data_IF_161399607566
#
_entry.id   IF_161399607566
#
_cell.length_a   1.000
_cell.length_b   1.000
_cell.length_c   1.000
_cell.angle_alpha   90.00
_cell.angle_beta   90.00
_cell.angle_gamma   90.00
#
_symmetry.space_group_name_H-M   'P 1'
#
loop_
_entity.id
_entity.type
_entity.pdbx_description
1 polymer ?
#
# COMPACT_ATOMS: atom_id res chain seq x y z
N UNK A 1 49.15 -10.50 10.27
CA UNK A 1 48.54 -10.06 9.09
C UNK A 1 48.63 -8.71 9.17
N UNK A 2 49.15 -7.92 8.73
CA UNK A 2 48.98 -6.65 7.99
C UNK A 2 48.07 -6.30 7.12
N UNK A 3 46.68 -6.50 7.05
CA UNK A 3 45.66 -6.12 5.87
C UNK A 3 45.93 -4.48 5.51
N UNK A 4 46.73 -4.14 4.62
CA UNK A 4 46.69 -2.77 4.37
C UNK A 4 45.62 -2.51 3.21
N UNK A 5 44.55 -2.68 3.84
CA UNK A 5 43.62 -2.29 2.86
C UNK A 5 43.18 -0.52 3.03
N UNK A 6 43.69 -0.06 1.85
CA UNK A 6 43.56 1.56 1.88
C UNK A 6 42.18 1.98 1.57
N UNK A 7 41.58 1.61 2.69
CA UNK A 7 39.95 1.95 2.63
C UNK A 7 39.93 3.59 2.60
N UNK A 8 40.46 4.81 3.06
CA UNK A 8 40.33 6.15 3.07
C UNK A 8 40.45 6.71 1.47
N UNK A 9 41.12 5.69 0.73
CA UNK A 9 41.52 5.88 -0.77
C UNK A 9 40.91 5.84 -1.50
N UNK A 10 39.56 5.27 -1.46
CA UNK A 10 38.43 4.68 -2.27
C UNK A 10 36.92 5.59 -1.91
N UNK A 11 37.04 6.95 -0.84
CA UNK A 11 36.42 7.45 -0.04
C UNK A 11 35.32 7.65 -1.16
N UNK A 12 36.02 8.87 -1.94
CA UNK A 12 35.13 9.27 -3.58
C UNK A 12 34.55 8.36 -4.26
N UNK A 13 35.29 6.82 -4.73
CA UNK A 13 34.31 6.31 -5.29
C UNK A 13 33.04 5.35 -4.60
N UNK A 14 33.61 5.69 -3.67
CA UNK A 14 32.27 5.59 -2.48
C UNK A 14 31.11 6.03 -2.28
N UNK A 15 31.33 7.28 -1.87
CA UNK A 15 30.46 8.77 -2.07
C UNK A 15 29.58 8.97 -3.63
N UNK A 16 30.94 8.85 -4.75
CA UNK A 16 30.38 8.82 -5.94
C UNK A 16 28.89 7.93 -6.12
N UNK A 17 29.43 7.01 -6.24
CA UNK A 17 28.43 5.38 -5.91
C UNK A 17 27.09 5.60 -5.28
N UNK A 18 27.62 5.99 -3.87
CA UNK A 18 26.39 6.47 -2.75
C UNK A 18 25.14 7.39 -3.24
N UNK A 19 26.03 8.36 -3.55
CA UNK A 19 25.12 9.62 -4.07
C UNK A 19 24.31 8.96 -5.94
N UNK A 20 25.10 8.66 -6.54
CA UNK A 20 24.10 7.54 -7.82
C UNK A 20 23.19 7.11 -7.73
N UNK A 21 23.43 5.91 -5.95
CA UNK A 21 22.55 5.49 -6.27
C UNK A 21 21.14 5.81 -5.48
N UNK A 22 21.56 6.98 -4.46
CA UNK A 22 20.72 7.65 -4.13
C UNK A 22 19.71 8.70 -5.13
N UNK A 23 20.32 8.92 -5.89
CA UNK A 23 19.65 9.63 -7.14
C UNK A 23 18.98 8.99 -7.96
N UNK A 24 19.20 7.33 -7.94
CA UNK A 24 18.48 6.87 -8.90
C UNK A 24 17.19 6.16 -7.80
N UNK A 25 17.18 6.15 -7.02
CA UNK A 25 16.14 5.62 -6.28
C UNK A 25 15.02 6.81 -5.93
N UNK A 26 15.73 8.09 -6.08
CA UNK A 26 14.42 9.22 -6.02
C UNK A 26 14.28 9.42 -7.56
N UNK A 27 15.11 8.90 -8.63
CA UNK A 27 13.80 8.64 -9.91
C UNK A 27 13.19 7.81 -10.06
N UNK A 28 13.34 6.79 -9.70
CA UNK A 28 12.75 5.41 -9.21
C UNK A 28 11.45 5.67 -9.00
N UNK A 29 11.25 6.11 -7.56
CA UNK A 29 9.98 6.64 -6.51
C UNK A 29 9.32 7.50 -7.64
N UNK A 30 9.76 8.83 -8.06
CA UNK A 30 8.98 9.44 -8.46
C UNK A 30 8.73 9.08 -9.81
N UNK A 31 8.99 8.53 -10.87
CA UNK A 31 8.41 7.68 -11.82
C UNK A 31 7.68 6.53 -11.69
N UNK A 32 7.71 5.58 -10.48
CA UNK A 32 6.84 4.34 -9.98
C UNK A 32 5.48 4.57 -9.43
N UNK A 33 5.79 5.97 -8.68
CA UNK A 33 5.04 6.29 -7.54
C UNK A 33 4.32 4.75 -6.37
N UNK A 34 4.38 5.12 -5.21
CA UNK A 34 4.48 4.09 -4.17
C UNK A 34 2.75 4.07 -3.80
N UNK A 35 2.44 3.08 -4.10
CA UNK A 35 1.38 2.03 -3.54
C UNK A 35 0.88 2.50 -1.94
N UNK A 36 0.19 3.28 -1.73
CA UNK A 36 0.16 3.71 0.20
C UNK A 36 -0.89 2.52 0.49
N UNK A 37 -0.38 1.97 1.45
CA UNK A 37 -1.44 0.96 2.56
C UNK A 37 -3.12 2.01 2.54
N UNK A 38 -3.50 1.08 3.02
CA UNK A 38 -4.73 1.96 3.31
C UNK A 38 -4.92 2.58 4.41
N UNK A 39 -4.38 2.49 5.12
CA UNK A 39 -4.00 3.50 6.26
C UNK A 39 -3.76 4.67 6.25
N UNK A 40 -3.28 4.98 4.70
CA UNK A 40 -2.75 6.57 4.57
C UNK A 40 -3.43 7.24 3.19
N UNK A 41 -4.36 5.87 2.39
CA UNK A 41 -4.94 6.74 1.50
C UNK A 41 -6.33 6.58 2.14
N UNK A 42 -7.06 5.77 3.20
CA UNK A 42 -8.58 4.97 3.25
C UNK A 42 -9.05 4.19 2.33
N UNK A 43 -10.34 4.36 2.11
CA UNK A 43 -11.03 2.80 1.21
C UNK A 43 -11.48 1.70 2.18
N UNK A 44 -11.99 0.84 1.53
CA UNK A 44 -12.04 -0.95 2.25
C UNK A 44 -11.22 -1.73 1.60
N UNK A 45 -11.19 -2.49 2.85
CA UNK A 45 -10.90 -3.60 2.20
C UNK A 45 -11.74 -5.12 3.08
N UNK A 46 -12.30 -5.68 1.45
CA UNK A 46 -12.74 -6.93 1.88
C UNK A 46 -11.92 -8.15 1.54
N UNK A 47 -12.09 -9.14 2.53
CA UNK A 47 -11.71 -11.18 2.59
C UNK A 47 -12.79 -11.42 2.32
N UNK A 48 -12.45 -12.32 1.13
CA UNK A 48 -13.45 -13.44 0.59
C UNK A 48 -13.18 -14.69 0.72
N UNK A 49 -13.33 -15.59 0.90
CA UNK A 49 -13.43 -17.07 0.90
C UNK A 49 -14.48 -17.41 -0.18
N UNK A 50 -13.93 -17.88 -1.25
CA UNK A 50 -15.21 -18.74 -2.52
C UNK A 50 -14.83 -20.67 -1.90
N UNK A 51 -15.79 -21.03 -2.70
CA UNK A 51 -16.30 -22.83 -2.48
C UNK A 51 -15.18 -23.11 -3.22
N UNK A 52 -14.18 -22.46 -4.24
CA UNK A 52 -13.87 -23.25 -5.51
C UNK A 52 -12.60 -21.80 -5.56
N UNK A 53 -11.12 -22.75 -5.87
CA UNK A 53 -10.44 -21.65 -6.51
C UNK A 53 -11.03 -20.73 -7.69
N UNK A 54 -10.41 -19.69 -7.81
CA UNK A 54 -10.85 -18.25 -8.03
C UNK A 54 -9.76 -17.57 -9.14
N UNK A 55 -9.70 -17.22 -9.70
CA UNK A 55 -8.23 -16.57 -10.55
C UNK A 55 -8.73 -14.72 -10.07
N UNK A 56 -7.98 -13.91 -9.50
CA UNK A 56 -8.49 -12.78 -9.23
C UNK A 56 -7.93 -11.91 -10.39
N UNK A 57 -7.47 -12.16 -11.34
CA UNK A 57 -7.82 -11.52 -12.64
C UNK A 57 -9.44 -11.26 -12.98
N UNK A 58 -9.88 -12.71 -13.14
CA UNK A 58 -11.23 -12.56 -13.48
C UNK A 58 -12.21 -11.55 -12.43
N UNK A 59 -11.96 -11.60 -11.06
CA UNK A 59 -12.35 -10.58 -9.77
C UNK A 59 -12.25 -9.16 -10.08
N UNK A 60 -10.97 -9.15 -11.19
CA UNK A 60 -10.42 -7.63 -11.29
C UNK A 60 -11.42 -7.15 -12.66
N UNK A 61 -11.86 -7.71 -13.36
CA UNK A 61 -12.99 -7.60 -14.28
C UNK A 61 -14.03 -7.49 -14.33
N UNK A 62 -14.48 -8.30 -13.24
CA UNK A 62 -15.78 -8.17 -12.44
C UNK A 62 -16.33 -6.95 -11.65
N UNK A 63 -15.01 -6.63 -11.07
CA UNK A 63 -14.86 -5.22 -10.40
C UNK A 63 -14.97 -4.02 -11.17
N UNK A 64 -13.90 -4.03 -12.23
CA UNK A 64 -14.30 -3.26 -13.14
C UNK A 64 -15.42 -3.09 -13.89
N UNK A 65 -15.65 -3.99 -14.64
CA UNK A 65 -17.16 -4.00 -14.71
C UNK A 65 -19.00 -3.04 -14.12
N UNK A 66 -18.30 -3.60 -12.60
CA UNK A 66 -19.22 -3.09 -11.74
C UNK A 66 -19.09 -1.22 -11.53
N UNK A 67 -17.91 -0.97 -12.11
CA UNK A 67 -17.55 0.43 -11.77
C UNK A 67 -16.37 0.62 -10.78
N UNK A 68 -15.93 0.00 -10.12
CA UNK A 68 -14.72 0.62 -9.28
C UNK A 68 -13.66 0.75 -10.08
N UNK A 69 -13.28 1.57 -9.39
CA UNK A 69 -11.80 2.30 -9.88
C UNK A 69 -10.72 2.46 -8.94
N UNK A 70 -9.65 1.68 -9.39
CA UNK A 70 -8.37 1.96 -8.49
C UNK A 70 -8.50 0.33 -8.03
N UNK A 71 -9.26 -0.68 -8.02
CA UNK A 71 -9.74 -1.51 -7.03
C UNK A 71 -7.87 -2.75 -7.00
N UNK A 72 -7.64 -3.02 -6.40
CA UNK A 72 -6.35 -4.48 -5.86
C UNK A 72 -7.21 -5.41 -5.75
N UNK A 73 -6.75 -6.72 -6.40
CA UNK A 73 -7.49 -7.98 -5.99
C UNK A 73 -6.37 -8.83 -6.24
N UNK A 74 -5.69 -9.33 -4.79
CA UNK A 74 -4.97 -10.22 -4.67
C UNK A 74 -5.19 -11.59 -4.19
N UNK A 75 -4.31 -13.08 -4.06
CA UNK A 75 -4.27 -14.34 -3.32
C UNK A 75 -4.27 -13.62 -1.60
N UNK A 76 -5.20 -14.17 -0.64
CA UNK A 76 -4.56 -13.98 0.81
C UNK A 76 -4.66 -15.48 1.42
N UNK A 77 -3.54 -15.65 2.09
CA UNK A 77 -3.23 -17.38 2.11
C UNK A 77 -3.42 -18.26 1.22
N UNK A 78 -4.63 -18.51 0.50
CA UNK A 78 -5.16 -19.75 -0.46
C UNK A 78 -5.28 -19.69 -1.95
N UNK A 79 -5.92 -20.14 -2.51
CA UNK A 79 -6.56 -19.97 -3.80
C UNK A 79 -7.72 -19.83 -3.89
N UNK A 80 -8.04 -19.57 -2.96
CA UNK A 80 -9.96 -19.52 -2.75
C UNK A 80 -9.71 -18.19 -1.48
N UNK A 81 -8.79 -17.77 -0.89
CA UNK A 81 -9.12 -16.70 -0.36
C UNK A 81 -8.45 -15.46 -1.03
N UNK A 82 -9.72 -14.57 -1.17
CA UNK A 82 -8.93 -12.99 -2.08
C UNK A 82 -9.39 -11.82 -1.15
N UNK A 83 -8.07 -10.85 -1.32
CA UNK A 83 -8.49 -9.58 -0.80
C UNK A 83 -8.48 -8.85 -1.88
N UNK A 84 -9.32 -8.08 -1.59
CA UNK A 84 -10.17 -7.10 -2.46
C UNK A 84 -9.81 -5.54 -1.28
N UNK A 85 -9.53 -4.68 -1.90
CA UNK A 85 -8.78 -3.40 -1.35
C UNK A 85 -10.05 -2.47 -2.69
N UNK A 86 -10.36 -1.53 -2.52
CA UNK A 86 -11.00 -0.26 -2.88
C UNK A 86 -10.39 0.81 -2.54
N UNK A 87 -10.17 2.09 -3.16
CA UNK A 87 -10.07 3.19 -2.99
C UNK A 87 -11.16 3.62 -2.67
N UNK A 88 -11.09 5.30 -1.58
CA UNK A 88 -12.39 5.87 -1.72
C UNK A 88 -12.61 6.48 -3.07
N UNK A 89 -14.38 6.01 -2.78
CA UNK A 89 -14.64 6.79 -4.16
C UNK A 89 -15.23 7.79 -4.21
N UNK A 90 -14.75 9.06 -5.02
CA UNK A 90 -14.95 10.41 -5.04
C UNK A 90 -16.33 10.90 -5.22
N UNK A 91 -17.20 10.01 -5.61
CA UNK A 91 -18.65 10.33 -5.92
C UNK A 91 -19.56 9.57 -5.03
N UNK A 92 -19.10 8.90 -3.80
CA UNK A 92 -19.90 7.99 -2.81
C UNK A 92 -19.62 8.72 -1.38
N UNK A 93 -21.20 8.97 -0.48
CA UNK A 93 -20.69 9.43 0.42
C UNK A 93 -20.27 8.53 1.36
N UNK A 94 -19.41 8.75 2.74
CA UNK A 94 -18.93 7.89 4.20
C UNK A 94 -19.56 7.12 4.50
N UNK A 95 -21.25 7.32 4.32
CA UNK A 95 -22.24 6.17 4.77
C UNK A 95 -22.38 5.14 3.64
N UNK A 96 -22.25 5.53 2.79
CA UNK A 96 -22.23 4.72 1.02
C UNK A 96 -21.38 3.96 0.94
N UNK A 97 -19.16 4.39 1.38
CA UNK A 97 -18.38 3.53 1.10
C UNK A 97 -18.71 2.71 2.60
N UNK A 98 -18.90 3.39 3.80
CA UNK A 98 -19.38 1.95 4.62
C UNK A 98 -19.93 0.61 4.06
N UNK A 99 -20.66 0.50 3.48
CA UNK A 99 -21.40 -0.29 2.48
C UNK A 99 -20.57 -1.12 1.11
N UNK A 100 -19.76 -0.31 0.83
CA UNK A 100 -18.93 -1.02 -0.07
C UNK A 100 -18.82 -2.64 -0.22
N UNK A 101 -18.09 -3.09 1.10
CA UNK A 101 -17.99 -4.47 1.36
C UNK A 101 -19.36 -5.10 0.90
N UNK A 102 -20.55 -5.16 1.78
CA UNK A 102 -21.78 -5.78 1.24
C UNK A 102 -21.78 -5.85 -0.13
N UNK A 103 -22.06 -4.47 -1.08
CA UNK A 103 -22.20 -4.50 -2.36
C UNK A 103 -21.11 -5.39 -3.10
N UNK A 104 -19.66 -5.44 -2.63
CA UNK A 104 -18.76 -5.99 -3.24
C UNK A 104 -19.07 -7.08 -3.30
N UNK A 105 -19.35 -7.98 -1.66
CA UNK A 105 -19.83 -9.15 -1.62
C UNK A 105 -20.88 -9.68 -2.76
N UNK A 106 -21.83 -8.56 -2.62
CA UNK A 106 -23.01 -9.03 -3.69
C UNK A 106 -22.71 -9.22 -5.19
N UNK A 107 -21.95 -8.10 -5.28
CA UNK A 107 -21.43 -8.20 -7.07
C UNK A 107 -20.67 -9.63 -7.28
N UNK A 108 -19.92 -10.03 -6.44
CA UNK A 108 -18.66 -10.64 -6.53
C UNK A 108 -19.51 -12.57 -6.29
N UNK A 109 -20.80 -12.46 -5.46
CA UNK A 109 -21.88 -13.58 -5.57
C UNK A 109 -22.27 -13.57 -6.64
N UNK A 110 -22.65 -12.94 -7.33
CA UNK A 110 -23.93 -12.64 -8.65
C UNK A 110 -22.95 -12.98 -9.87
N UNK A 111 -21.58 -12.76 -10.15
CA UNK A 111 -20.99 -12.84 -10.75
C UNK A 111 -20.09 -14.00 -11.23
N UNK A 112 -19.71 -14.58 -9.84
CA UNK A 112 -18.85 -15.87 -9.69
C UNK A 112 -19.83 -17.16 -9.99
N UNK A 113 -20.93 -17.00 -9.38
CA UNK A 113 -22.13 -17.91 -9.79
C UNK A 113 -21.85 -19.41 -8.65
N UNK A 114 -21.26 -18.71 -7.77
CA UNK A 114 -20.67 -19.50 -6.51
C UNK A 114 -21.00 -18.91 -5.03
N UNK A 115 -21.15 -19.53 -3.85
CA UNK A 115 -20.83 -18.89 -2.72
C UNK A 115 -20.06 -18.28 -2.25
N UNK A 116 -20.30 -17.13 -1.88
CA UNK A 116 -18.58 -16.28 -1.65
C UNK A 116 -19.04 -15.87 -0.15
N UNK A 117 -18.42 -16.08 0.88
CA UNK A 117 -18.15 -16.05 2.42
C UNK A 117 -17.61 -14.59 2.78
N UNK A 118 -18.09 -13.74 3.06
CA UNK A 118 -17.50 -12.15 3.86
C UNK A 118 -16.08 -13.05 4.84
N UNK A 119 -15.13 -13.08 5.06
CA UNK A 119 -14.55 -13.04 6.25
C UNK A 119 -14.09 -11.82 6.71
N UNK A 120 -13.86 -10.80 6.05
CA UNK A 120 -13.74 -9.62 6.57
C UNK A 120 -13.70 -8.70 6.22
N UNK A 121 -14.41 -7.14 6.63
CA UNK A 121 -14.54 -6.01 6.17
C UNK A 121 -13.97 -5.05 6.85
N UNK A 122 -13.04 -4.26 6.42
CA UNK A 122 -12.81 -3.32 6.85
C UNK A 122 -13.08 -1.45 6.19
N UNK A 123 -13.02 -0.36 6.66
CA UNK A 123 -12.85 0.82 6.55
C UNK A 123 -12.26 1.76 7.04
N UNK A 124 -11.45 2.32 6.46
CA UNK A 124 -10.95 3.67 7.31
C UNK A 124 -11.86 4.69 5.93
N UNK A 125 -11.80 5.94 6.69
CA UNK A 125 -12.46 6.97 6.21
C UNK A 125 -11.02 7.71 5.68
N UNK A 126 -11.58 8.46 4.81
CA UNK A 126 -10.30 9.41 3.90
C UNK A 126 -9.79 10.42 5.06
N UNK A 127 -10.62 10.96 5.73
CA UNK A 127 -10.15 11.90 6.98
C UNK A 127 -9.01 11.38 7.68
N UNK A 128 -9.27 10.12 8.19
CA UNK A 128 -8.64 9.11 9.02
C UNK A 128 -7.24 8.96 8.14
N UNK A 129 -6.91 8.54 7.05
CA UNK A 129 -6.13 8.31 5.95
C UNK A 129 -4.70 9.57 6.04
N UNK A 130 -5.67 10.54 5.60
CA UNK A 130 -5.26 11.93 5.57
C UNK A 130 -4.39 12.74 7.17
N UNK A 131 -5.14 12.53 8.02
CA UNK A 131 -4.32 12.78 9.35
C UNK A 131 -3.03 11.90 9.80
N UNK A 132 -3.55 10.57 9.45
CA UNK A 132 -2.20 9.64 10.06
C UNK A 132 -1.05 9.94 8.92
N UNK A 133 -1.08 10.09 7.51
CA UNK A 133 -0.03 11.01 6.23
C UNK A 133 0.64 11.87 7.22
N UNK A 134 -0.42 12.98 7.86
CA UNK A 134 0.23 14.14 7.70
C UNK A 134 1.10 14.13 9.53
N UNK A 135 0.65 13.58 10.66
CA UNK A 135 1.27 12.90 11.74
C UNK A 135 2.19 12.21 11.88
N UNK A 136 1.92 11.03 10.94
CA UNK A 136 3.00 10.14 10.58
C UNK A 136 4.32 11.00 9.60
N UNK A 137 3.59 11.82 8.76
CA UNK A 137 5.16 12.77 8.55
C UNK A 137 6.00 13.47 9.09
N UNK A 138 5.23 14.45 9.64
CA UNK A 138 5.66 15.44 10.88
C UNK A 138 6.76 14.37 11.78
N UNK A 139 6.11 13.23 12.60
CA UNK A 139 6.66 12.58 13.51
C UNK A 139 8.27 11.73 12.74
N UNK A 140 8.04 11.38 11.91
CA UNK A 140 9.42 10.85 11.06
C UNK A 140 10.26 11.97 11.06
N UNK A 141 10.35 13.09 10.44
CA UNK A 141 10.90 13.95 10.15
C UNK A 141 11.70 15.08 11.51
N UNK A 142 10.49 14.60 12.94
CA UNK A 142 10.99 15.52 14.20
C UNK A 142 11.86 14.54 14.56
N UNK A 143 11.70 12.75 14.18
CA UNK A 143 12.50 11.85 14.84
C UNK A 143 14.30 11.99 14.33
N UNK A 144 13.92 12.44 12.57
CA UNK A 144 14.92 12.23 11.77
C UNK A 144 15.90 13.40 12.90
N UNK A 145 15.26 14.45 12.70
CA UNK A 145 16.08 15.98 12.84
C UNK A 145 16.47 16.10 14.26
N UNK A 146 15.90 15.40 15.38
CA UNK A 146 16.55 15.16 16.39
C UNK A 146 18.17 14.08 16.46
N UNK A 147 17.90 12.79 15.67
CA UNK A 147 18.81 12.03 15.40
C UNK A 147 20.29 12.88 14.67
N UNK A 148 19.80 13.71 14.03
CA UNK A 148 20.69 14.54 13.60
C UNK A 148 21.48 15.13 14.10
N UNK A 149 20.67 16.07 14.59
CA UNK A 149 20.86 17.26 15.93
C UNK A 149 21.47 16.65 16.87
N UNK A 150 21.04 15.50 17.35
CA UNK A 150 22.42 14.36 18.36
C UNK A 150 23.72 14.36 17.75
N UNK A 151 23.44 13.57 16.37
CA UNK A 151 24.65 13.26 16.03
C UNK A 151 25.83 14.54 15.95
N UNK A 152 25.34 15.53 14.80
CA UNK A 152 25.76 16.57 15.26
C UNK A 152 26.97 17.32 16.56
N UNK A 153 26.10 17.26 17.64
CA UNK A 153 26.17 17.89 18.81
C UNK A 153 27.49 16.97 19.53
N UNK A 154 27.13 15.52 18.81
CA UNK A 154 28.18 14.26 19.93
C UNK A 154 29.48 14.22 19.04
N UNK A 155 29.56 14.76 17.56
CA UNK A 155 30.79 14.64 16.58
C UNK A 155 30.97 15.60 16.20
#
# INVERSE_FOLDING_TARGET
MDTKFDFMGYRKIAASISIGLVLMSIVSLAANQVEWGLDFTGGSLVEVTYENPVDPETIRGDLTEAGYKGHVVQYFGSDRDILVRIPPQKNIDSKENARLADRVLESLTESSGQNVELRRSEFVGPAVGEELTNQGGIGLMTALGVVLLYVAFRF
#
